data_IF_907328585478
#
_entry.id   IF_907328585478
#
_cell.length_a   1.000
_cell.length_b   1.000
_cell.length_c   1.000
_cell.angle_alpha   90.00
_cell.angle_beta   90.00
_cell.angle_gamma   90.00
#
_symmetry.space_group_name_H-M   'P 1'
#
loop_
_entity.id
_entity.type
_entity.pdbx_description
1 polymer ?
#
# COMPACT_ATOMS: atom_id res chain seq x y z
N UNK A 1 -18.95 14.40 -17.88
CA UNK A 1 -19.87 13.26 -16.69
C UNK A 1 -18.52 13.93 -15.59
N UNK A 2 -19.27 14.99 -14.75
CA UNK A 2 -18.44 15.89 -13.53
C UNK A 2 -18.26 14.84 -12.44
N UNK A 3 -16.73 14.96 -12.27
CA UNK A 3 -16.24 14.52 -10.78
C UNK A 3 -16.65 14.92 -9.81
N UNK A 4 -16.67 13.80 -8.77
CA UNK A 4 -17.36 14.56 -7.57
C UNK A 4 -16.03 14.98 -7.04
N UNK A 5 -15.81 16.06 -5.78
CA UNK A 5 -14.97 16.13 -5.41
C UNK A 5 -13.50 15.30 -5.06
N UNK A 6 -14.01 14.13 -4.01
CA UNK A 6 -13.04 13.01 -4.18
C UNK A 6 -12.47 12.21 -5.35
N UNK A 7 -13.25 12.22 -6.27
CA UNK A 7 -12.72 11.28 -7.75
C UNK A 7 -11.72 12.62 -8.23
N UNK A 8 -12.30 14.46 -8.17
CA UNK A 8 -11.33 15.00 -8.79
C UNK A 8 -9.86 14.82 -7.43
N UNK A 9 -10.01 15.20 -6.48
CA UNK A 9 -8.72 15.03 -5.80
C UNK A 9 -7.72 13.26 -5.99
N UNK A 10 -8.11 12.42 -6.15
CA UNK A 10 -7.87 11.38 -6.43
C UNK A 10 -6.81 11.16 -8.07
N UNK A 11 -7.84 11.89 -9.14
CA UNK A 11 -7.53 12.18 -10.61
C UNK A 11 -5.90 13.11 -10.03
N UNK A 12 -6.15 13.97 -9.65
CA UNK A 12 -5.28 15.04 -9.53
C UNK A 12 -3.84 14.03 -9.14
N UNK A 13 -4.00 12.94 -7.70
CA UNK A 13 -2.95 12.31 -7.33
C UNK A 13 -2.40 11.00 -8.58
N UNK A 14 -3.20 10.90 -9.20
CA UNK A 14 -2.83 9.83 -10.34
C UNK A 14 -1.93 10.51 -11.18
N UNK A 15 -2.14 12.26 -11.79
CA UNK A 15 -1.48 12.79 -12.50
C UNK A 15 -0.10 12.90 -12.49
N UNK A 16 -0.50 13.38 -10.78
CA UNK A 16 0.94 13.70 -10.16
C UNK A 16 1.67 12.54 -10.37
N UNK A 17 1.28 11.36 -9.97
CA UNK A 17 2.52 9.70 -10.58
C UNK A 17 2.93 9.72 -11.73
N UNK A 18 2.10 10.35 -12.74
CA UNK A 18 2.40 10.25 -13.93
C UNK A 18 3.37 11.27 -14.60
N UNK A 19 3.30 12.04 -13.99
CA UNK A 19 4.21 13.31 -13.95
C UNK A 19 5.50 12.83 -13.16
N UNK A 20 5.43 12.45 -12.46
CA UNK A 20 6.89 12.10 -12.13
C UNK A 20 7.33 10.47 -12.04
N UNK A 21 6.59 10.07 -13.57
CA UNK A 21 7.44 8.93 -13.94
C UNK A 21 6.80 7.49 -13.51
N UNK A 22 6.05 7.37 -12.49
CA UNK A 22 5.82 6.56 -11.33
C UNK A 22 4.63 5.80 -11.83
N UNK A 23 4.37 4.30 -12.55
CA UNK A 23 3.35 4.07 -13.25
C UNK A 23 2.64 3.41 -12.24
N UNK A 24 0.79 3.85 -12.01
CA UNK A 24 0.09 3.57 -10.90
C UNK A 24 -0.66 2.44 -11.43
N UNK A 25 -0.43 1.30 -12.31
CA UNK A 25 -1.12 0.49 -12.64
C UNK A 25 0.05 -0.67 -13.28
N UNK A 26 0.76 -1.23 -12.62
CA UNK A 26 2.24 -2.14 -12.35
C UNK A 26 1.47 -2.91 -12.65
N UNK A 27 2.17 -4.04 -13.88
CA UNK A 27 1.38 -5.23 -14.10
C UNK A 27 1.45 -6.27 -13.29
N UNK A 28 3.15 -5.87 -12.41
CA UNK A 28 3.37 -7.17 -11.55
C UNK A 28 3.80 -6.48 -10.08
N UNK A 29 3.54 -7.37 -9.06
CA UNK A 29 4.08 -6.88 -7.53
C UNK A 29 5.03 -7.77 -7.60
N UNK A 30 5.75 -6.91 -6.61
CA UNK A 30 7.16 -8.06 -5.93
C UNK A 30 6.83 -8.64 -4.74
N UNK A 31 5.25 -8.94 -4.27
CA UNK A 31 5.11 -9.50 -3.33
C UNK A 31 5.33 -11.01 -3.63
N UNK A 32 5.91 -11.27 -2.26
CA UNK A 32 6.46 -12.66 -2.04
C UNK A 32 5.82 -13.43 -1.33
N UNK A 33 5.30 -13.01 0.13
CA UNK A 33 4.07 -13.74 1.09
C UNK A 33 3.10 -13.20 1.01
N UNK A 34 1.99 -14.05 0.89
CA UNK A 34 0.61 -13.74 0.98
C UNK A 34 0.15 -12.62 2.87
N UNK A 35 -0.41 -11.74 3.37
CA UNK A 35 -0.32 -11.47 4.36
C UNK A 35 -1.05 -12.20 5.60
N UNK A 36 -1.75 -13.45 5.28
CA UNK A 36 -2.51 -14.86 5.81
C UNK A 36 -1.43 -15.41 6.36
N UNK A 37 -0.28 -16.00 5.71
CA UNK A 37 0.60 -16.75 5.66
C UNK A 37 1.68 -16.31 6.70
N UNK A 38 1.91 -14.93 6.07
CA UNK A 38 3.35 -14.17 7.69
C UNK A 38 1.79 -13.62 9.01
N UNK A 39 0.95 -13.55 8.88
CA UNK A 39 0.20 -13.72 9.73
C UNK A 39 0.31 -14.72 11.15
N UNK A 40 0.04 -15.96 10.10
CA UNK A 40 -0.01 -17.28 10.89
C UNK A 40 1.46 -17.57 11.46
N UNK A 41 2.17 -17.51 10.90
CA UNK A 41 3.81 -17.68 11.37
C UNK A 41 4.35 -16.32 12.27
N UNK A 42 3.55 -15.26 12.49
CA UNK A 42 4.69 -14.10 12.46
C UNK A 42 5.88 -14.10 13.63
N UNK A 43 5.64 -14.84 14.77
CA UNK A 43 6.81 -15.12 15.55
C UNK A 43 7.85 -15.63 14.82
N UNK A 44 7.68 -16.86 14.04
CA UNK A 44 8.86 -17.39 13.33
C UNK A 44 9.72 -16.40 12.30
N UNK A 45 8.21 -15.30 11.70
CA UNK A 45 9.59 -14.65 10.70
C UNK A 45 9.94 -13.56 11.70
N UNK A 46 9.48 -13.07 12.13
CA UNK A 46 10.14 -12.13 12.79
C UNK A 46 11.84 -12.35 13.77
N UNK A 47 12.19 -13.79 14.36
CA UNK A 47 13.07 -14.54 15.17
C UNK A 47 14.32 -14.64 14.05
N UNK A 48 13.47 -15.33 12.88
CA UNK A 48 14.43 -15.47 11.75
C UNK A 48 14.78 -14.08 11.05
N UNK A 49 14.23 -12.65 11.21
CA UNK A 49 14.91 -11.77 10.63
C UNK A 49 14.33 -11.92 9.32
N UNK A 50 13.17 -12.21 8.75
CA UNK A 50 12.94 -12.52 7.54
C UNK A 50 12.43 -11.44 6.97
N UNK A 51 12.71 -10.63 6.11
CA UNK A 51 12.60 -9.71 5.09
C UNK A 51 11.46 -10.40 4.07
N UNK A 52 10.20 -9.38 4.26
CA UNK A 52 8.94 -9.78 3.19
C UNK A 52 8.62 -8.38 2.49
N UNK A 53 7.70 -9.07 1.82
CA UNK A 53 7.27 -8.25 0.61
C UNK A 53 5.96 -8.01 0.38
N UNK A 54 4.85 -7.38 1.09
CA UNK A 54 3.46 -7.78 1.19
C UNK A 54 2.31 -6.83 0.00
N UNK A 55 1.79 -7.04 -0.13
CA UNK A 55 0.62 -6.45 -1.18
C UNK A 55 -0.76 -6.48 -0.89
N UNK A 56 -1.67 -5.33 -0.40
CA UNK A 56 -3.21 -5.87 -0.21
C UNK A 56 -3.75 -3.98 -0.45
N UNK A 57 -5.02 -4.08 -0.28
CA UNK A 57 -6.00 -3.01 -0.16
C UNK A 57 -5.53 -2.25 1.21
N UNK A 58 -5.73 -1.01 1.22
CA UNK A 58 -5.29 0.25 2.37
C UNK A 58 -7.11 0.26 2.60
N UNK A 59 -7.05 -0.05 3.86
CA UNK A 59 -8.33 0.00 4.49
C UNK A 59 -8.55 0.93 5.94
N UNK A 60 -9.41 1.57 5.06
CA UNK A 60 -9.68 3.01 6.75
C UNK A 60 -8.40 4.10 6.29
N UNK A 61 -8.46 4.72 7.04
CA UNK A 61 -7.54 5.88 7.02
C UNK A 61 -6.15 6.03 7.16
N UNK A 62 -5.15 6.14 6.55
CA UNK A 62 -3.46 6.30 7.17
C UNK A 62 -3.56 7.49 7.83
N UNK A 63 -2.92 7.13 9.45
CA UNK A 63 -2.63 7.90 10.31
C UNK A 63 -1.23 8.13 10.28
N UNK A 64 -1.04 9.76 9.96
CA UNK A 64 0.11 10.12 10.41
C UNK A 64 0.59 10.88 11.63
N UNK A 65 1.71 10.50 12.23
CA UNK A 65 2.34 11.22 13.39
C UNK A 65 3.49 11.33 13.46
N UNK A 66 4.03 12.46 12.66
CA UNK A 66 4.92 13.39 12.44
C UNK A 66 5.77 12.58 11.81
N UNK A 67 7.14 12.11 11.90
CA UNK A 67 7.53 10.84 11.27
C UNK A 67 7.52 9.76 11.34
N UNK A 68 6.31 9.39 11.46
CA UNK A 68 5.68 8.22 12.05
C UNK A 68 3.89 7.58 11.06
N UNK A 69 4.23 6.74 10.07
CA UNK A 69 2.74 6.82 9.53
C UNK A 69 2.56 5.05 9.92
N UNK A 70 1.34 4.85 9.81
CA UNK A 70 0.41 3.58 10.11
C UNK A 70 -0.75 3.56 8.79
N UNK A 71 -1.00 2.70 8.35
CA UNK A 71 -1.93 2.27 7.49
C UNK A 71 -2.15 0.61 7.61
N UNK A 72 -3.63 -0.16 7.64
CA UNK A 72 -4.11 -1.34 7.47
C UNK A 72 -4.06 -1.76 6.56
N UNK A 73 -3.38 -3.02 5.68
CA UNK A 73 -3.72 -3.40 4.46
C UNK A 73 -4.06 -4.43 4.78
N UNK A 74 -5.76 -5.22 3.78
CA UNK A 74 -5.87 -6.45 3.62
C UNK A 74 -5.69 -7.12 1.95
#
# INVERSE_FOLDING_TARGET
MELNDLQSQRRAKLDRLRAAGIEAFPTRSARDHSIGEVLAQLDAFIEAGTVVTLAGRIVGARRVMGKIAFAHID
#
